data_IF_129334670936
#
_entry.id   IF_129334670936
#
_cell.length_a   1.000
_cell.length_b   1.000
_cell.length_c   1.000
_cell.angle_alpha   90.00
_cell.angle_beta   90.00
_cell.angle_gamma   90.00
#
_symmetry.space_group_name_H-M   'P 1'
#
loop_
_entity.id
_entity.type
_entity.pdbx_description
1 polymer ?
#
# COMPACT_ATOMS: atom_id res chain seq x y z
N UNK A 1 7.77 -20.94 -10.12
CA UNK A 1 6.64 -20.39 -9.95
C UNK A 1 6.67 -19.61 -9.40
N UNK A 2 6.08 -18.50 -9.81
CA UNK A 2 5.88 -16.99 -8.82
C UNK A 2 4.36 -16.92 -8.51
N UNK A 3 4.58 -16.71 -7.19
CA UNK A 3 4.06 -16.84 -6.06
C UNK A 3 2.28 -15.57 -6.17
N UNK A 4 1.66 -15.80 -6.19
CA UNK A 4 0.56 -14.61 -6.41
C UNK A 4 -0.84 -14.04 -5.18
N UNK A 5 0.17 -12.89 -5.02
CA UNK A 5 -0.69 -11.84 -3.75
C UNK A 5 -2.04 -11.74 -3.88
N UNK A 6 -2.94 -12.52 -2.74
CA UNK A 6 -4.15 -12.16 -2.82
C UNK A 6 -4.66 -12.04 -1.56
N UNK A 7 -5.66 -11.06 -1.53
CA UNK A 7 -6.20 -10.52 -0.10
C UNK A 7 -7.00 -11.00 0.40
N UNK A 8 -7.35 -12.19 0.89
CA UNK A 8 -8.62 -13.00 1.10
C UNK A 8 -9.55 -12.13 2.04
N UNK A 9 -9.07 -11.12 3.24
CA UNK A 9 -9.55 -10.73 4.20
C UNK A 9 -9.36 -8.80 4.44
N UNK A 10 -9.87 -7.72 3.91
CA UNK A 10 -9.75 -6.77 3.85
C UNK A 10 -9.24 -6.76 5.35
N UNK A 11 -7.57 -6.20 5.85
CA UNK A 11 -7.36 -5.84 6.49
C UNK A 11 -8.17 -4.61 7.33
N UNK A 12 -7.67 -4.83 8.59
CA UNK A 12 -8.44 -3.54 9.99
C UNK A 12 -7.54 -2.62 9.95
N UNK A 13 -7.82 -1.31 10.20
CA UNK A 13 -6.63 -0.73 10.60
C UNK A 13 -6.44 -0.52 12.01
N UNK A 14 -4.91 -0.53 12.97
CA UNK A 14 -4.97 -0.96 13.98
C UNK A 14 -5.05 0.13 14.63
N UNK A 15 -5.32 0.51 15.90
CA UNK A 15 -5.86 1.62 16.64
C UNK A 15 -4.63 2.22 16.54
N UNK A 16 -3.35 1.66 17.12
CA UNK A 16 -2.04 2.13 17.33
C UNK A 16 -1.33 2.31 15.91
N UNK A 17 -1.87 2.14 14.68
CA UNK A 17 -1.22 2.52 13.79
C UNK A 17 -0.58 3.92 13.40
N UNK A 18 1.11 4.17 12.99
CA UNK A 18 1.46 5.21 13.64
C UNK A 18 2.51 5.36 11.45
N UNK A 19 1.84 6.79 11.76
CA UNK A 19 2.20 7.35 10.18
C UNK A 19 4.13 7.10 10.02
N UNK A 20 4.69 7.07 10.66
CA UNK A 20 6.08 7.53 10.50
C UNK A 20 7.08 5.96 10.67
N UNK A 21 6.32 5.56 11.12
CA UNK A 21 6.89 3.95 11.50
C UNK A 21 6.46 3.16 9.84
N UNK A 22 5.24 3.53 9.57
CA UNK A 22 4.45 2.98 8.07
C UNK A 22 5.60 3.56 7.59
N UNK A 23 5.76 4.73 6.93
CA UNK A 23 6.76 5.12 5.99
C UNK A 23 7.75 4.60 5.83
N UNK A 24 8.59 4.70 7.07
CA UNK A 24 9.96 3.78 6.86
C UNK A 24 9.52 2.73 6.57
N UNK A 25 9.02 1.55 6.86
CA UNK A 25 8.88 0.54 6.86
C UNK A 25 8.34 -0.02 5.09
N UNK A 26 7.59 0.71 4.70
CA UNK A 26 7.02 0.49 3.17
C UNK A 26 8.33 1.17 2.57
N UNK A 27 8.90 2.35 2.61
CA UNK A 27 10.12 2.86 2.50
C UNK A 27 11.19 1.84 1.95
N UNK A 28 11.56 0.70 3.07
CA UNK A 28 12.52 0.04 2.76
C UNK A 28 12.05 -1.28 2.14
N UNK A 29 11.13 -1.70 1.76
CA UNK A 29 10.59 -2.81 1.28
C UNK A 29 10.03 -2.31 -0.32
N UNK A 30 10.05 -0.75 -0.35
CA UNK A 30 10.49 -0.24 -1.82
C UNK A 30 11.37 -0.51 -2.28
N UNK A 31 12.57 0.27 -1.17
CA UNK A 31 13.79 -0.01 -2.09
C UNK A 31 14.52 -1.18 -2.16
N UNK A 32 14.36 -2.29 -0.88
CA UNK A 32 14.74 -3.75 -1.63
C UNK A 32 14.38 -4.35 -2.44
N UNK A 33 12.96 -4.53 -2.57
CA UNK A 33 11.70 -5.16 -3.42
C UNK A 33 11.57 -4.27 -4.31
N UNK A 34 11.65 -5.50 -5.66
CA UNK A 34 11.14 -4.51 -7.31
C UNK A 34 9.77 -4.99 -7.85
N UNK A 35 9.13 -5.66 -6.40
CA UNK A 35 7.68 -6.53 -6.37
C UNK A 35 6.70 -6.11 -5.61
N UNK A 36 5.55 -5.84 -6.02
CA UNK A 36 4.33 -5.70 -4.88
C UNK A 36 3.97 -7.04 -4.67
N UNK A 37 4.92 -7.20 -2.96
CA UNK A 37 3.96 -7.81 -1.93
C UNK A 37 2.82 -8.40 -1.39
N UNK A 38 2.43 -8.93 -0.55
CA UNK A 38 1.40 -9.42 0.10
C UNK A 38 1.58 -7.76 1.49
N UNK A 39 2.58 -7.83 2.02
CA UNK A 39 3.01 -7.20 3.20
C UNK A 39 2.58 -5.54 2.72
N UNK A 40 3.38 -5.68 1.87
CA UNK A 40 3.37 -4.30 0.76
C UNK A 40 1.76 -3.62 0.50
N UNK A 41 1.10 -4.76 0.22
CA UNK A 41 -0.20 -4.46 -0.38
C UNK A 41 -0.95 -3.95 0.88
N UNK A 42 -0.94 -4.44 1.68
CA UNK A 42 -2.08 -5.09 3.11
C UNK A 42 -1.39 -3.71 3.46
N UNK A 43 -0.25 -3.08 4.01
CA UNK A 43 0.09 -1.84 4.72
C UNK A 43 -0.57 -0.98 4.00
N UNK A 44 -0.05 -0.23 2.70
CA UNK A 44 -0.66 0.32 1.41
C UNK A 44 -1.71 0.40 1.54
N UNK A 45 -2.86 -0.14 2.17
CA UNK A 45 -4.56 -0.73 2.27
C UNK A 45 -4.79 0.76 3.70
N UNK A 46 -4.07 -0.36 4.52
CA UNK A 46 -4.00 0.29 6.01
C UNK A 46 -3.75 1.70 5.83
N UNK A 47 -2.25 1.91 5.27
CA UNK A 47 -2.13 3.78 5.52
C UNK A 47 -3.20 4.23 4.66
N UNK A 48 -3.70 3.67 3.33
CA UNK A 48 -5.02 4.54 2.66
C UNK A 48 -5.75 4.36 3.30
N UNK A 49 -6.36 3.74 4.64
CA UNK A 49 -7.67 3.68 5.48
C UNK A 49 -7.65 4.69 6.39
N UNK A 50 -6.24 4.35 7.28
CA UNK A 50 -6.02 5.09 8.05
C UNK A 50 -6.13 6.88 7.49
N UNK A 51 -5.76 7.17 6.16
CA UNK A 51 -5.39 8.70 6.10
C UNK A 51 -6.46 9.30 5.09
N UNK A 52 -7.91 7.85 5.04
CA UNK A 52 -9.09 8.63 4.39
C UNK A 52 -10.11 8.92 5.52
N UNK A 53 -9.92 8.32 6.28
CA UNK A 53 -11.03 8.93 7.26
C UNK A 53 -10.95 10.19 8.31
N UNK A 54 -12.43 10.76 7.85
CA UNK A 54 -12.12 12.03 8.89
C UNK A 54 -12.24 12.20 10.01
N UNK A 55 -11.13 12.45 11.00
CA UNK A 55 -11.66 12.51 12.37
C UNK A 55 -10.29 11.56 13.21
N UNK A 56 -9.53 11.21 12.40
CA UNK A 56 -7.79 10.43 12.76
C UNK A 56 -7.17 11.34 13.61
N UNK A 57 -6.65 10.86 14.66
CA UNK A 57 -5.25 11.65 14.97
C UNK A 57 -4.37 12.21 14.19
N UNK A 58 -4.32 11.68 12.92
CA UNK A 58 -2.94 11.59 11.88
C UNK A 58 -3.82 12.73 11.08
N UNK A 59 -4.85 13.63 11.53
CA UNK A 59 -5.30 15.05 10.42
C UNK A 59 -4.56 15.44 10.20
N UNK A 60 -3.09 16.19 9.97
CA UNK A 60 -2.12 16.51 9.91
C UNK A 60 -1.77 15.78 8.28
N UNK A 61 -1.48 15.19 7.74
CA UNK A 61 -0.96 14.26 7.29
C UNK A 61 -1.97 13.43 5.94
N UNK A 62 -1.91 13.33 4.95
CA UNK A 62 -2.93 13.09 3.88
C UNK A 62 -2.15 12.14 3.16
N UNK A 63 -2.77 11.13 2.25
CA UNK A 63 -2.80 10.03 1.23
C UNK A 63 -1.75 10.27 0.05
N UNK A 64 -1.69 11.54 -0.40
CA UNK A 64 -0.89 12.05 -1.37
C UNK A 64 0.33 12.00 -1.05
N UNK A 65 0.71 12.76 0.46
CA UNK A 65 1.70 12.90 1.54
C UNK A 65 2.62 11.68 1.51
N UNK A 66 1.73 10.52 2.01
CA UNK A 66 2.34 9.30 2.40
C UNK A 66 2.80 8.64 1.10
N UNK A 67 1.88 9.37 -0.10
CA UNK A 67 2.83 8.60 -1.56
C UNK A 67 4.00 9.13 -1.62
N UNK A 68 3.93 10.31 -1.69
CA UNK A 68 5.05 11.06 -1.67
C UNK A 68 6.54 10.79 -1.51
N UNK A 69 6.36 10.69 0.29
CA UNK A 69 7.24 10.06 1.08
C UNK A 69 8.05 8.98 0.83
N UNK A 70 7.13 7.86 0.45
CA UNK A 70 7.55 6.74 0.52
C UNK A 70 7.56 6.36 -1.16
N UNK A 71 7.99 7.94 -1.76
CA UNK A 71 8.96 8.12 -3.50
C UNK A 71 7.71 7.42 -4.60
N UNK A 72 6.56 7.16 -4.23
CA UNK A 72 5.71 6.72 -4.92
C UNK A 72 4.78 7.27 -5.53
N UNK A 73 3.81 8.19 -6.79
CA UNK A 73 2.90 8.96 -6.98
C UNK A 73 1.87 7.88 -6.28
N UNK A 74 1.08 8.98 -6.40
CA UNK A 74 -0.39 8.48 -5.68
C UNK A 74 -1.23 7.53 -6.44
N UNK A 75 -1.27 7.84 -7.70
CA UNK A 75 -1.89 7.59 -8.91
C UNK A 75 -1.41 6.06 -9.37
N UNK A 76 -0.32 5.71 -9.09
CA UNK A 76 0.31 4.37 -8.97
C UNK A 76 0.13 3.19 -7.92
N UNK A 77 0.32 4.15 -6.45
CA UNK A 77 -0.16 3.18 -5.94
C UNK A 77 -1.40 2.73 -5.65
N UNK A 78 -2.57 3.70 -5.90
CA UNK A 78 -4.00 3.60 -6.19
C UNK A 78 -4.46 2.27 -7.47
N UNK A 79 -3.37 2.33 -8.57
CA UNK A 79 -3.86 1.50 -9.39
C UNK A 79 -3.70 0.16 -8.81
N UNK A 80 -2.22 -0.10 -7.89
CA UNK A 80 -2.15 -1.15 -7.02
C UNK A 80 -2.97 -1.65 -6.40
N UNK A 81 -3.40 -0.90 -5.91
CA UNK A 81 -4.91 -1.11 -4.27
C UNK A 81 -6.22 -1.85 -5.35
N UNK A 82 -6.33 -0.97 -6.18
CA UNK A 82 -7.51 -1.47 -7.58
C UNK A 82 -7.40 -2.39 -8.13
N UNK A 83 -6.53 -2.78 -8.56
CA UNK A 83 -5.95 -4.52 -9.03
C UNK A 83 -5.54 -5.29 -7.72
N UNK A 84 -5.40 -5.07 -6.74
CA UNK A 84 -5.19 -5.81 -5.44
C UNK A 84 -6.99 -6.54 -4.81
N UNK A 85 -7.63 -5.13 -4.69
CA UNK A 85 -8.83 -5.65 -4.36
C UNK A 85 -10.11 -5.56 -5.63
N UNK A 86 -10.10 -5.19 -6.50
CA UNK A 86 -10.48 -5.73 -7.66
C UNK A 86 -10.35 -7.22 -8.03
N UNK A 87 -9.62 -7.72 -7.59
CA UNK A 87 -9.15 -9.51 -7.28
C UNK A 87 -10.51 -9.90 -6.46
N UNK A 88 -11.53 -9.52 -6.24
CA UNK A 88 -12.48 -10.66 -5.92
C UNK A 88 -13.16 -11.80 -7.51
N UNK A 89 -12.85 -11.41 -8.02
CA UNK A 89 -11.89 -12.53 -9.54
C UNK A 89 -10.78 -13.14 -8.57
N UNK A 90 -10.66 -14.80 -8.43
CA UNK A 90 -9.45 -15.35 -7.44
C UNK A 90 -8.46 -15.71 -9.06
N UNK A 91 -8.13 -14.46 -9.23
CA UNK A 91 -7.15 -14.60 -10.66
C UNK A 91 -6.25 -13.71 -10.31
N UNK A 92 -5.24 -14.51 -9.92
CA UNK A 92 -3.91 -14.32 -9.66
C UNK A 92 -3.11 -12.91 -10.24
N UNK A 93 -2.84 -11.91 -9.13
CA UNK A 93 -1.67 -10.44 -9.89
C UNK A 93 -0.58 -11.41 -10.19
N UNK A 94 -0.32 -11.19 -11.62
CA UNK A 94 0.99 -11.65 -12.32
C UNK A 94 1.89 -10.12 -11.74
N UNK A 95 2.23 -10.37 -10.60
CA UNK A 95 3.46 -9.41 -9.98
C UNK A 95 3.79 -8.11 -11.09
N UNK A 96 3.52 -6.92 -10.61
CA UNK A 96 3.39 -6.02 -10.98
C UNK A 96 4.87 -5.36 -10.67
N UNK A 97 5.86 -4.92 -11.93
CA UNK A 97 6.94 -4.18 -11.72
C UNK A 97 6.43 -3.08 -11.44
N UNK A 98 7.37 -2.54 -10.24
CA UNK A 98 7.42 -1.42 -9.65
C UNK A 98 7.83 -0.60 -10.90
N UNK A 99 7.40 0.82 -11.32
CA UNK A 99 7.65 1.63 -12.62
C UNK A 99 9.14 2.19 -11.73
N UNK A 100 10.17 2.11 -12.60
CA UNK A 100 10.82 2.71 -12.03
C UNK A 100 10.95 4.01 -11.87
N UNK A 101 11.26 4.59 -10.47
CA UNK A 101 11.64 5.62 -9.80
C UNK A 101 12.63 6.29 -10.84
N UNK A 102 12.18 7.44 -11.77
CA UNK A 102 12.63 8.71 -12.60
C UNK A 102 13.93 8.60 -11.37
#
# INVERSE_FOLDING_TARGET
MKDLVVIEQLPEVPADWNYEESVAGVKQVIYKWKNLTLELATELYIAREALSKPGHPHGKFTWSQYCEEIGLKRDTVNSWLERILLTEDKSPIKSLPLPNGK
#
